data_IF_936288541836
#
_entry.id   IF_936288541836
#
_cell.length_a   1.000
_cell.length_b   1.000
_cell.length_c   1.000
_cell.angle_alpha   90.00
_cell.angle_beta   90.00
_cell.angle_gamma   90.00
#
_symmetry.space_group_name_H-M   'P 1'
#
loop_
_entity.id
_entity.type
_entity.pdbx_description
1 polymer ?
#
# COMPACT_ATOMS: atom_id res chain seq x y z
N UNK A 1 -32.21 -7.19 19.88
CA UNK A 1 -30.63 -7.11 20.35
C UNK A 1 -30.38 -8.24 19.56
N UNK A 2 -30.93 -9.43 19.17
CA UNK A 2 -30.03 -10.02 17.95
C UNK A 2 -30.07 -9.71 16.75
N UNK A 3 -30.73 -8.75 16.29
CA UNK A 3 -30.65 -8.48 15.03
C UNK A 3 -29.40 -7.80 14.53
N UNK A 4 -28.61 -6.67 15.39
CA UNK A 4 -27.52 -6.18 15.18
C UNK A 4 -26.08 -7.47 14.40
N UNK A 5 -26.08 -8.39 15.03
CA UNK A 5 -25.41 -9.48 15.01
C UNK A 5 -25.21 -10.18 13.65
N UNK A 6 -26.58 -10.08 13.13
CA UNK A 6 -27.36 -10.42 11.44
C UNK A 6 -26.85 -9.73 10.33
N UNK A 7 -26.64 -8.62 10.96
CA UNK A 7 -26.18 -7.32 9.51
C UNK A 7 -24.64 -8.02 9.32
N UNK A 8 -24.88 -8.14 8.13
CA UNK A 8 -23.77 -8.22 6.86
C UNK A 8 -22.68 -6.93 7.20
N UNK A 9 -21.60 -7.43 7.53
CA UNK A 9 -20.34 -6.93 7.66
C UNK A 9 -19.66 -6.37 5.89
N UNK A 10 -20.51 -7.02 5.24
CA UNK A 10 -20.19 -6.43 3.89
C UNK A 10 -21.00 -5.43 3.42
N UNK A 11 -21.13 -4.44 3.61
CA UNK A 11 -22.12 -2.56 3.19
C UNK A 11 -22.56 -3.77 1.65
N UNK A 12 -24.07 -2.86 1.77
CA UNK A 12 -25.29 -3.20 0.47
C UNK A 12 -24.69 -2.76 -1.06
N UNK A 13 -23.64 -1.99 -1.08
CA UNK A 13 -23.01 -1.88 -2.52
C UNK A 13 -21.77 -2.15 -2.55
N UNK A 14 -21.10 -3.63 -2.24
CA UNK A 14 -20.32 -4.33 -2.83
C UNK A 14 -20.74 -4.88 -4.28
N UNK A 15 -19.55 -4.24 -5.37
CA UNK A 15 -19.63 -4.52 -6.65
C UNK A 15 -18.77 -6.37 -6.34
N UNK A 16 -19.93 -7.53 -6.59
CA UNK A 16 -19.32 -8.86 -6.54
C UNK A 16 -19.06 -9.19 -8.04
N UNK A 17 -18.63 -8.43 -8.60
CA UNK A 17 -17.85 -8.94 -10.22
C UNK A 17 -16.68 -8.36 -10.18
N UNK A 18 -15.98 -7.50 -9.46
CA UNK A 18 -14.71 -6.77 -9.23
C UNK A 18 -14.23 -8.06 -7.97
N UNK A 19 -13.29 -8.87 -8.46
CA UNK A 19 -12.65 -9.39 -7.62
C UNK A 19 -11.13 -8.70 -6.98
N UNK A 20 -10.51 -8.29 -5.66
CA UNK A 20 -9.81 -7.82 -5.42
C UNK A 20 -8.62 -8.43 -5.42
N UNK A 21 -7.63 -8.34 -5.03
CA UNK A 21 -5.80 -8.82 -4.92
C UNK A 21 -5.77 -9.37 -3.78
N UNK A 22 -4.99 -10.41 -3.75
CA UNK A 22 -4.02 -11.06 -2.82
C UNK A 22 -3.29 -10.14 -1.72
N UNK A 23 -3.87 -10.22 -0.50
CA UNK A 23 -3.33 -9.02 0.11
C UNK A 23 -1.76 -9.20 0.81
N UNK A 24 -0.97 -10.40 0.24
CA UNK A 24 0.34 -10.60 1.03
C UNK A 24 0.67 -10.36 -0.40
N UNK A 25 0.54 -10.63 -1.66
CA UNK A 25 0.75 -10.37 -2.89
C UNK A 25 1.15 -8.77 -3.05
N UNK A 26 0.93 -7.83 -2.06
CA UNK A 26 1.26 -6.19 -2.27
C UNK A 26 2.33 -5.87 -1.41
N UNK A 27 2.73 -6.32 -0.58
CA UNK A 27 4.12 -7.15 -0.31
C UNK A 27 5.29 -6.97 -0.77
N UNK A 28 5.54 -7.49 -2.18
CA UNK A 28 6.01 -7.78 -3.37
C UNK A 28 6.25 -6.19 -3.73
N UNK A 29 5.34 -5.28 -4.30
CA UNK A 29 5.09 -4.24 -4.34
C UNK A 29 5.71 -3.15 -3.79
N UNK A 30 5.03 -3.09 -2.32
CA UNK A 30 6.50 -2.49 -1.32
C UNK A 30 7.29 -2.69 -1.63
N UNK A 31 8.33 -3.53 -1.66
CA UNK A 31 9.33 -3.58 -1.40
C UNK A 31 9.91 -3.59 -2.82
N UNK A 32 9.60 -3.32 -4.09
CA UNK A 32 10.13 -2.93 -5.05
C UNK A 32 10.01 -1.84 -5.85
N UNK A 33 8.62 -1.34 -5.59
CA UNK A 33 7.92 -0.36 -6.00
C UNK A 33 8.35 1.02 -4.92
N UNK A 34 8.51 1.04 -3.62
CA UNK A 34 8.46 1.80 -2.82
C UNK A 34 6.88 1.96 -1.84
N UNK A 35 7.46 3.06 -1.39
CA UNK A 35 5.74 3.64 -0.66
C UNK A 35 4.88 3.72 -1.41
N UNK A 36 5.09 4.98 -2.46
CA UNK A 36 3.88 5.13 -3.71
C UNK A 36 2.99 3.92 -4.12
N UNK A 37 4.33 3.29 -4.58
CA UNK A 37 3.32 1.96 -4.94
C UNK A 37 2.61 1.26 -4.17
N UNK A 38 2.79 0.99 -2.60
CA UNK A 38 1.98 0.07 -2.17
C UNK A 38 0.69 0.75 -1.64
N UNK A 39 0.70 2.38 -1.83
CA UNK A 39 -0.01 2.84 -1.28
C UNK A 39 -1.24 2.92 -2.18
N UNK A 40 -0.64 3.17 -3.95
CA UNK A 40 -1.80 3.05 -4.80
C UNK A 40 -2.32 1.80 -4.79
N UNK A 41 -1.63 0.42 -4.81
CA UNK A 41 -1.95 -0.74 -4.88
C UNK A 41 -2.88 -0.71 -3.75
N UNK A 42 -2.88 -0.44 -2.37
CA UNK A 42 -3.67 -0.56 -1.26
C UNK A 42 -4.80 -0.53 -1.40
N UNK A 43 -4.44 1.20 -1.87
CA UNK A 43 -5.86 2.29 -2.32
C UNK A 43 -7.02 1.66 -3.33
N UNK A 44 -6.30 0.72 -4.17
CA UNK A 44 -7.15 0.45 -5.12
C UNK A 44 -7.40 -1.15 -4.79
N UNK A 45 -7.07 -1.63 -3.82
CA UNK A 45 -7.17 -3.00 -3.50
C UNK A 45 -8.66 -2.85 -2.36
N UNK A 46 -8.32 -1.76 -1.54
CA UNK A 46 -9.68 -1.53 -1.12
C UNK A 46 -10.77 -1.08 -1.75
N UNK A 47 -10.42 -0.52 -2.12
CA UNK A 47 -11.76 -0.09 -3.30
C UNK A 47 -12.14 -1.64 -3.91
N UNK A 48 -11.50 -2.11 -4.35
CA UNK A 48 -12.18 -3.78 -4.36
C UNK A 48 -12.82 -4.38 -3.33
N UNK A 49 -12.25 -4.66 -2.52
CA UNK A 49 -12.79 -5.25 -1.45
C UNK A 49 -14.18 -4.28 -0.32
N UNK A 50 -14.50 -3.39 -1.05
CA UNK A 50 -15.64 -2.21 -0.45
C UNK A 50 -15.13 -1.44 0.90
N UNK A 51 -13.95 -1.48 1.07
CA UNK A 51 -13.40 -0.88 2.52
C UNK A 51 -14.22 0.26 2.47
N UNK A 52 -14.56 1.04 3.33
CA UNK A 52 -15.16 1.93 4.01
C UNK A 52 -14.43 3.55 3.53
N UNK A 53 -14.88 4.53 3.20
CA UNK A 53 -14.24 5.79 2.55
C UNK A 53 -12.97 6.35 3.50
N UNK A 54 -13.57 6.14 5.37
CA UNK A 54 -12.29 6.63 6.27
C UNK A 54 -11.39 5.48 6.36
N UNK A 55 -11.59 4.60 6.01
CA UNK A 55 -10.29 3.34 6.36
C UNK A 55 -9.35 3.47 4.96
N UNK A 56 -10.37 4.36 3.80
CA UNK A 56 -9.54 4.23 2.15
C UNK A 56 -8.84 5.59 2.81
N UNK A 57 -9.00 6.52 3.53
CA UNK A 57 -8.61 8.03 3.89
C UNK A 57 -7.38 7.59 4.61
N UNK A 58 -7.71 6.63 5.98
CA UNK A 58 -6.09 5.96 6.58
C UNK A 58 -5.20 5.43 5.67
N UNK A 59 -5.71 4.58 4.62
CA UNK A 59 -4.25 4.57 3.56
C UNK A 59 -3.10 5.15 3.35
N UNK A 60 -4.70 6.28 2.28
CA UNK A 60 -3.84 7.33 2.14
C UNK A 60 -3.09 7.93 3.18
N UNK A 61 -3.35 8.36 4.56
CA UNK A 61 -2.80 8.98 5.51
C UNK A 61 -1.40 8.58 5.81
N UNK A 62 -1.71 7.00 5.93
CA UNK A 62 -0.26 6.07 5.82
C UNK A 62 0.92 6.43 4.80
N UNK A 63 -0.04 6.05 4.28
CA UNK A 63 1.36 6.26 2.79
C UNK A 63 1.98 7.79 2.82
N UNK A 64 1.30 8.79 2.55
CA UNK A 64 1.73 10.25 3.00
C UNK A 64 2.76 10.22 4.34
N UNK A 65 2.22 9.41 5.27
CA UNK A 65 3.52 9.48 6.73
C UNK A 65 4.44 8.61 5.86
N UNK A 66 4.35 7.48 5.51
CA UNK A 66 5.18 6.42 4.80
C UNK A 66 6.42 7.26 4.23
N UNK A 67 6.00 8.32 2.83
CA UNK A 67 6.65 8.75 2.36
C UNK A 67 7.55 10.30 3.11
N UNK A 68 7.14 11.22 4.30
CA UNK A 68 7.31 11.78 4.76
C UNK A 68 8.85 11.15 5.60
N UNK A 69 8.56 9.76 6.28
CA UNK A 69 9.43 9.15 6.81
C UNK A 69 10.66 8.69 5.51
N UNK A 70 10.42 8.23 4.76
CA UNK A 70 11.18 8.12 3.54
C UNK A 70 12.65 9.05 2.85
N UNK A 71 11.52 10.25 2.76
CA UNK A 71 12.36 11.60 2.84
C UNK A 71 13.26 12.18 4.12
N UNK A 72 12.46 11.71 5.33
CA UNK A 72 13.33 12.44 6.56
C UNK A 72 14.99 11.40 6.72
N UNK A 73 14.62 9.97 6.47
CA UNK A 73 15.47 9.00 6.43
C UNK A 73 16.32 9.19 5.14
N UNK A 74 16.40 9.38 4.24
CA UNK A 74 16.61 9.75 3.02
C UNK A 74 17.64 11.19 3.44
N UNK A 75 17.08 12.75 4.18
CA UNK A 75 17.95 13.58 4.38
C UNK A 75 19.06 13.70 5.26
N UNK A 76 18.41 12.29 6.47
CA UNK A 76 19.12 11.79 7.48
C UNK A 76 20.64 11.40 7.18
N UNK A 77 20.43 10.75 6.29
CA UNK A 77 21.67 9.39 6.10
C UNK A 77 22.42 9.37 4.81
N UNK A 78 21.76 10.49 4.00
CA UNK A 78 22.20 10.95 2.62
C UNK A 78 23.64 11.90 3.12
N UNK A 79 24.68 11.19 2.77
CA UNK A 79 26.03 12.04 3.16
C UNK A 79 26.59 12.00 1.66
N UNK A 80 27.26 13.31 1.47
CA UNK A 80 28.56 13.28 0.54
C UNK A 80 27.78 12.59 -0.80
N UNK A 81 26.67 12.82 -1.52
CA UNK A 81 25.91 12.27 -2.78
C UNK A 81 26.22 10.90 -2.61
N UNK A 82 26.91 10.16 -1.96
CA UNK A 82 26.57 8.20 -2.07
C UNK A 82 24.81 7.72 -1.82
N UNK A 83 24.93 7.13 -2.03
CA UNK A 83 23.60 6.08 -1.84
C UNK A 83 23.99 5.15 -1.34
N UNK A 84 24.31 5.11 -0.05
CA UNK A 84 24.75 3.69 0.69
C UNK A 84 24.00 2.52 0.77
N UNK A 85 23.93 1.29 0.44
CA UNK A 85 23.20 0.10 1.10
C UNK A 85 22.58 0.14 2.32
N UNK A 86 22.73 1.13 3.23
CA UNK A 86 22.44 0.91 4.34
C UNK A 86 21.14 1.47 4.30
N UNK A 87 21.13 3.07 3.26
CA UNK A 87 19.86 4.15 3.05
C UNK A 87 19.11 3.15 2.42
N UNK A 88 19.41 2.29 1.29
CA UNK A 88 18.35 1.71 0.51
C UNK A 88 17.38 0.93 1.04
N UNK A 89 18.47 -0.03 2.22
CA UNK A 89 17.76 -0.87 2.99
C UNK A 89 16.37 -0.45 4.21
N UNK A 90 17.25 0.73 4.62
CA UNK A 90 16.29 1.75 5.57
C UNK A 90 15.14 2.02 4.75
N UNK A 91 15.06 2.90 3.28
CA UNK A 91 13.94 2.91 2.47
C UNK A 91 13.30 1.73 2.52
N UNK A 92 13.71 0.77 2.04
CA UNK A 92 12.74 -0.54 1.59
C UNK A 92 12.09 -0.86 2.65
N UNK A 93 12.67 -0.60 4.06
CA UNK A 93 12.21 -1.18 5.43
C UNK A 93 11.01 -0.51 5.64
N UNK A 94 11.08 1.10 5.63
CA UNK A 94 9.57 2.17 5.79
C UNK A 94 8.76 1.49 4.82
N UNK A 95 9.43 1.46 3.84
CA UNK A 95 8.04 1.24 2.60
C UNK A 95 7.20 0.08 2.96
N UNK A 96 8.04 -1.22 3.59
CA UNK A 96 7.34 -2.92 3.87
C UNK A 96 6.93 -2.06 5.07
N UNK A 97 6.65 -1.63 5.73
CA UNK A 97 6.02 -1.26 7.19
C UNK A 97 5.11 -0.59 6.84
N UNK A 98 4.91 0.33 6.36
CA UNK A 98 3.53 1.21 5.76
C UNK A 98 3.33 0.52 5.24
N UNK A 99 2.80 -0.84 4.30
CA UNK A 99 2.73 -1.80 3.20
C UNK A 99 2.22 -2.71 4.57
N UNK A 100 2.49 -3.36 5.37
CA UNK A 100 1.93 -4.15 6.70
C UNK A 100 0.74 -3.28 7.66
N UNK A 101 0.92 -1.65 7.65
CA UNK A 101 0.17 -0.95 8.13
C UNK A 101 -1.37 -1.10 7.51
N UNK A 102 -0.98 -0.76 6.29
CA UNK A 102 -2.13 -0.78 5.33
C UNK A 102 -2.74 -1.91 5.04
N UNK A 103 -2.35 -2.96 4.79
CA UNK A 103 -2.66 -4.69 4.74
C UNK A 103 -3.73 -4.74 6.24
N UNK A 104 -3.33 -4.23 7.24
CA UNK A 104 -3.81 -4.18 8.64
C UNK A 104 -5.09 -3.75 8.19
N UNK A 105 -5.21 -2.57 7.52
CA UNK A 105 -6.73 -1.84 7.94
C UNK A 105 -7.83 -2.74 6.58
N UNK A 106 -7.09 -3.38 5.45
CA UNK A 106 -8.23 -4.13 4.66
C UNK A 106 -8.07 -5.19 5.06
N UNK A 107 -7.16 -6.14 5.89
CA UNK A 107 -7.65 -7.75 7.00
C UNK A 107 -9.37 -8.01 7.04
N UNK A 108 -9.62 -6.93 7.68
CA UNK A 108 -10.99 -7.51 8.47
C UNK A 108 -11.77 -7.64 7.20
N UNK A 109 -12.43 -7.23 5.80
CA UNK A 109 -12.74 -6.73 4.26
C UNK A 109 -11.92 -8.15 3.92
N UNK A 110 -11.07 -8.24 3.82
CA UNK A 110 -10.46 -9.82 3.15
C UNK A 110 -10.56 -11.17 3.51
N UNK A 111 -11.02 -10.98 4.82
CA UNK A 111 -11.46 -12.31 5.36
C UNK A 111 -12.78 -12.31 5.56
N UNK A 112 -13.46 -11.74 5.30
CA UNK A 112 -15.24 -11.72 4.51
C UNK A 112 -14.98 -12.13 3.32
N UNK A 113 -14.07 -11.74 2.67
CA UNK A 113 -14.18 -11.91 1.00
C UNK A 113 -13.47 -13.77 0.91
N UNK A 114 -12.47 -13.82 1.81
CA UNK A 114 -12.46 -15.63 1.45
C UNK A 114 -13.36 -16.48 2.46
N UNK A 115 -13.70 -16.27 2.91
CA UNK A 115 -15.44 -16.91 3.56
C UNK A 115 -16.25 -17.22 2.31
N UNK A 116 -16.47 -15.87 0.83
CA UNK A 116 -17.30 -16.40 -0.15
C UNK A 116 -16.65 -17.95 -0.76
N UNK A 117 -15.18 -18.07 -0.74
CA UNK A 117 -14.58 -19.11 -1.71
C UNK A 117 -14.51 -18.37 -2.92
N UNK A 118 -14.39 -16.91 -3.40
CA UNK A 118 -14.78 -16.73 -4.21
C UNK A 118 -12.87 -16.42 -4.69
N UNK A 119 -12.05 -16.84 -5.97
CA UNK A 119 -11.00 -16.42 -6.68
C UNK A 119 -10.58 -15.30 -6.31
N UNK A 120 -9.46 -14.89 -5.84
CA UNK A 120 -8.89 -13.35 -6.49
C UNK A 120 -8.55 -13.17 -8.01
N UNK A 121 -8.19 -11.91 -8.02
CA UNK A 121 -8.12 -11.65 -9.23
C UNK A 121 -6.00 -11.59 -9.34
N UNK A 122 -5.89 -11.75 -10.63
CA UNK A 122 -4.31 -11.56 -10.97
C UNK A 122 -3.65 -9.93 -10.50
N UNK A 123 -2.66 -9.94 -9.27
CA UNK A 123 -1.94 -9.03 -9.44
C UNK A 123 -0.60 -8.54 -10.39
N UNK A 124 -0.10 -9.50 -11.18
CA UNK A 124 0.72 -9.25 -12.06
C UNK A 124 1.07 -8.18 -12.56
N UNK A 125 -0.29 -8.04 -13.88
CA UNK A 125 -0.19 -6.62 -14.54
C UNK A 125 -0.17 -5.37 -13.86
N UNK A 126 -1.13 -5.15 -13.14
CA UNK A 126 -1.34 -4.12 -12.18
C UNK A 126 -0.34 -3.68 -11.36
N UNK A 127 0.01 -4.89 -11.03
CA UNK A 127 1.30 -4.63 -9.76
C UNK A 127 2.67 -4.57 -10.43
N UNK A 128 3.17 -4.86 -11.40
CA UNK A 128 4.24 -3.88 -12.19
C UNK A 128 4.26 -3.35 -12.70
N UNK A 129 2.64 -2.48 -13.20
CA UNK A 129 2.76 -1.02 -13.50
C UNK A 129 2.92 -0.26 -12.42
N UNK A 130 2.28 -0.58 -12.04
CA UNK A 130 2.52 0.49 -10.27
C UNK A 130 4.05 0.01 -9.40
N UNK A 131 4.26 -0.80 -9.84
CA UNK A 131 5.91 -1.08 -9.07
C UNK A 131 6.67 -0.12 -9.34
N UNK A 132 6.44 -0.41 -11.50
CA UNK A 132 7.78 0.57 -12.36
C UNK A 132 7.20 2.36 -11.97
N UNK A 133 5.88 2.59 -11.72
CA UNK A 133 5.95 4.28 -12.02
C UNK A 133 5.93 4.39 -10.19
N UNK A 134 5.42 3.83 -9.64
CA UNK A 134 5.65 4.52 -8.33
C UNK A 134 7.08 4.42 -8.00
N UNK A 135 8.25 3.44 -8.47
CA UNK A 135 9.76 3.07 -8.19
C UNK A 135 10.24 4.61 -8.59
N UNK A 136 9.88 5.13 -10.07
CA UNK A 136 10.32 5.99 -10.70
C UNK A 136 9.37 7.73 -10.08
N UNK A 137 8.48 7.35 -9.65
CA UNK A 137 7.92 8.77 -8.71
C UNK A 137 8.69 8.97 -7.66
N UNK A 138 8.68 8.03 -6.63
CA UNK A 138 9.87 7.78 -5.54
C UNK A 138 11.38 8.79 -5.82
N UNK A 139 12.09 7.94 -7.01
CA UNK A 139 13.07 8.39 -7.43
C UNK A 139 13.44 9.59 -7.63
N UNK A 140 12.14 10.20 -8.34
CA UNK A 140 12.17 11.82 -8.86
C UNK A 140 12.03 12.27 -7.48
N UNK A 141 11.23 12.09 -6.32
CA UNK A 141 11.03 12.64 -5.55
C UNK A 141 12.41 13.06 -4.76
N UNK A 142 13.29 11.65 -4.34
CA UNK A 142 14.19 11.49 -3.58
C UNK A 142 15.84 12.94 -4.34
N UNK A 143 15.63 12.57 -5.79
CA UNK A 143 16.44 13.43 -6.21
C UNK A 143 16.35 14.13 -6.28
N UNK A 144 15.00 15.21 -6.11
CA UNK A 144 14.25 16.60 -5.85
C UNK A 144 14.83 17.23 -5.10
N UNK A 145 14.44 16.11 -3.50
CA UNK A 145 15.18 16.16 -2.29
C UNK A 145 16.65 16.59 -2.35
N UNK A 146 17.50 15.89 -2.91
CA UNK A 146 18.89 15.18 -2.93
C UNK A 146 19.16 17.01 -3.52
N UNK A 147 18.97 17.55 -4.71
CA UNK A 147 18.68 19.16 -5.37
C UNK A 147 18.97 20.14 -4.25
N UNK A 148 18.45 19.83 -3.44
CA UNK A 148 17.49 21.20 -2.26
C UNK A 148 18.49 20.83 -1.05
N UNK A 149 19.12 19.85 -0.59
CA UNK A 149 19.80 19.61 0.58
C UNK A 149 21.47 20.45 0.03
#
# INVERSE_FOLDING_TARGET
MPDELLRPTIGAGMDLTVRPWRLMSQTYVAFFGGVIASTVIAFLNARRLGVDAAKRRLILLTGAGGLVAVIAVFSLLHTDGSVTSGLRVAIRAVAVVCCLVQLRIQRPMDRAFQLRGVDYASLWGPGIAVTIGGAIAEAVILLLVAVAL
#
